data_IF_925268496093
#
_entry.id   IF_925268496093
#
_cell.length_a   1.000
_cell.length_b   1.000
_cell.length_c   1.000
_cell.angle_alpha   90.00
_cell.angle_beta   90.00
_cell.angle_gamma   90.00
#
_symmetry.space_group_name_H-M   'P 1'
#
loop_
_entity.id
_entity.type
_entity.pdbx_description
1 polymer ?
#
# COMPACT_ATOMS: atom_id res chain seq x y z
N UNK A 1 0.40 -16.81 -4.55
CA UNK A 1 0.65 -14.91 -3.68
C UNK A 1 0.52 -14.12 -4.76
N UNK A 2 -0.60 -13.35 -5.31
CA UNK A 2 -0.97 -12.57 -6.40
C UNK A 2 0.04 -11.52 -6.81
N UNK A 3 0.51 -10.90 -5.95
CA UNK A 3 1.92 -10.12 -6.29
C UNK A 3 3.15 -10.29 -6.67
N UNK A 4 3.76 -11.65 -6.38
CA UNK A 4 4.59 -12.24 -7.18
C UNK A 4 4.13 -12.58 -8.40
N UNK A 5 2.72 -13.21 -8.96
CA UNK A 5 2.76 -13.02 -9.95
C UNK A 5 2.54 -11.63 -11.15
N UNK A 6 2.39 -10.68 -10.54
CA UNK A 6 2.30 -9.43 -11.39
C UNK A 6 3.76 -9.39 -11.25
N UNK A 7 4.49 -8.79 -10.55
CA UNK A 7 5.84 -8.93 -10.79
C UNK A 7 6.43 -9.35 -11.75
N UNK A 8 6.24 -10.58 -11.86
CA UNK A 8 6.67 -11.64 -12.98
C UNK A 8 5.80 -11.13 -14.23
N UNK A 9 4.60 -10.53 -14.38
CA UNK A 9 4.36 -10.29 -15.87
C UNK A 9 5.13 -8.99 -16.25
N UNK A 10 5.25 -7.81 -15.61
CA UNK A 10 5.90 -6.73 -15.06
C UNK A 10 7.48 -7.05 -16.20
N UNK A 11 7.62 -7.99 -15.36
CA UNK A 11 9.42 -8.18 -15.89
C UNK A 11 9.37 -8.59 -17.12
N UNK A 12 8.45 -9.83 -17.19
CA UNK A 12 8.42 -10.34 -18.91
C UNK A 12 8.35 -9.03 -20.02
N UNK A 13 7.36 -7.67 -19.61
CA UNK A 13 7.19 -7.11 -20.48
C UNK A 13 8.28 -5.97 -20.57
N UNK A 14 9.31 -6.24 -19.87
CA UNK A 14 10.42 -5.26 -19.49
C UNK A 14 9.51 -4.05 -18.62
N UNK A 15 8.41 -4.12 -18.38
CA UNK A 15 8.49 -2.51 -17.06
C UNK A 15 8.72 -2.46 -16.05
N UNK A 16 9.28 -1.63 -15.38
CA UNK A 16 10.23 -1.47 -13.97
C UNK A 16 9.21 -1.27 -13.04
N UNK A 17 9.68 -2.16 -12.31
CA UNK A 17 8.32 -2.20 -10.42
C UNK A 17 9.05 -1.33 -9.62
N UNK A 18 8.30 -0.62 -9.32
CA UNK A 18 9.17 0.70 -9.02
C UNK A 18 8.94 0.33 -7.14
N UNK A 19 8.16 -0.17 -6.51
CA UNK A 19 7.60 -0.92 -5.44
C UNK A 19 6.73 -1.55 -5.13
N UNK A 20 6.43 -1.80 -3.54
CA UNK A 20 4.97 -2.34 -3.61
C UNK A 20 4.30 -1.45 -2.39
N UNK A 21 2.82 -0.90 -2.51
CA UNK A 21 2.32 -0.55 -1.34
C UNK A 21 1.38 -1.69 -1.01
N UNK A 22 1.58 -2.25 0.36
CA UNK A 22 0.40 -2.92 0.89
C UNK A 22 -0.75 -2.22 1.26
N UNK A 23 -2.15 -2.32 0.72
CA UNK A 23 -3.33 -2.10 1.09
C UNK A 23 -3.83 -2.16 2.26
N UNK A 24 -4.52 -1.60 3.19
CA UNK A 24 -6.00 -1.73 3.95
C UNK A 24 -4.71 -2.72 5.29
N UNK A 25 -3.44 -2.55 5.60
CA UNK A 25 -2.61 -2.44 6.51
C UNK A 25 -3.37 -2.93 7.48
N UNK A 26 -3.69 -2.07 8.38
CA UNK A 26 -4.44 -2.12 9.59
C UNK A 26 -5.68 -0.84 9.68
N UNK A 27 -6.20 -0.73 10.44
CA UNK A 27 -7.46 0.16 11.04
C UNK A 27 -6.83 0.87 12.23
N UNK A 28 -6.85 2.35 12.17
CA UNK A 28 -6.27 2.87 13.73
C UNK A 28 -7.77 2.94 14.20
N UNK A 29 -8.11 2.42 15.65
CA UNK A 29 -9.11 2.37 16.69
C UNK A 29 -9.25 4.22 16.65
N UNK A 30 -10.55 4.82 16.54
CA UNK A 30 -10.93 6.05 17.02
C UNK A 30 -10.10 6.82 17.65
N UNK A 31 -11.15 5.61 19.01
CA UNK A 31 -10.59 5.89 20.15
C UNK A 31 -10.18 5.89 21.30
N UNK A 32 -8.55 5.34 21.15
CA UNK A 32 -7.50 4.71 21.72
C UNK A 32 -6.38 4.35 20.62
N UNK A 33 -6.47 4.85 19.71
CA UNK A 33 -5.39 5.04 18.33
C UNK A 33 -4.38 3.93 17.89
N UNK A 34 -5.01 2.30 18.64
CA UNK A 34 -4.82 1.62 18.87
C UNK A 34 -4.81 1.34 17.40
N UNK A 35 -3.30 0.53 16.56
CA UNK A 35 -3.85 -0.30 15.13
C UNK A 35 -4.09 -1.90 15.37
N UNK A 36 -5.21 -1.79 14.41
CA UNK A 36 -5.73 -3.16 14.53
C UNK A 36 -5.60 -3.79 13.06
N UNK A 37 -4.92 -4.66 13.34
CA UNK A 37 -4.86 -5.71 12.20
C UNK A 37 -5.50 -6.74 11.70
N UNK A 38 -6.57 -5.89 11.15
CA UNK A 38 -8.20 -6.69 11.02
C UNK A 38 -7.75 -8.47 9.61
N UNK A 39 -6.69 -8.06 9.22
CA UNK A 39 -6.96 -9.03 8.27
C UNK A 39 -5.35 -9.69 8.79
N UNK A 40 -5.11 -9.69 9.82
CA UNK A 40 -4.05 -10.51 10.40
C UNK A 40 -2.63 -9.70 9.91
N UNK A 41 -1.31 -10.48 10.26
CA UNK A 41 0.09 -10.00 9.89
C UNK A 41 -0.04 -9.45 8.79
N UNK A 42 1.20 -8.63 8.42
CA UNK A 42 1.79 -8.18 7.14
C UNK A 42 2.49 -9.01 6.92
N UNK A 43 2.66 -9.70 5.59
CA UNK A 43 4.51 -10.46 4.93
C UNK A 43 4.63 -9.40 4.15
N UNK A 44 4.03 -8.28 4.12
CA UNK A 44 4.72 -7.52 2.32
C UNK A 44 6.24 -7.18 2.50
N UNK A 45 6.99 -7.14 3.64
CA UNK A 45 8.48 -7.12 3.78
C UNK A 45 9.20 -8.35 3.41
N UNK A 46 8.60 -9.67 3.78
CA UNK A 46 9.34 -10.63 3.25
C UNK A 46 9.65 -10.88 1.79
N UNK A 47 8.55 -10.51 1.12
CA UNK A 47 7.55 -10.33 -0.42
C UNK A 47 8.67 -9.57 -1.26
N UNK A 48 8.66 -8.17 -0.80
CA UNK A 48 9.61 -7.03 -0.88
C UNK A 48 10.89 -7.28 -1.09
N UNK A 49 11.41 -7.97 0.06
CA UNK A 49 12.83 -8.47 -0.25
C UNK A 49 13.08 -9.66 -1.08
N UNK A 50 12.31 -10.64 -1.11
CA UNK A 50 12.47 -11.71 -2.39
C UNK A 50 12.02 -11.21 -3.55
N UNK A 51 11.55 -10.12 -4.03
CA UNK A 51 11.46 -9.51 -5.35
C UNK A 51 12.57 -8.66 -5.77
N UNK A 52 13.12 -8.06 -4.74
CA UNK A 52 14.28 -6.99 -4.74
C UNK A 52 13.82 -5.40 -5.11
N UNK A 53 13.15 -5.20 -4.46
CA UNK A 53 11.97 -3.85 -4.40
C UNK A 53 11.71 -3.80 -2.77
N UNK A 54 11.15 -2.08 -3.35
CA UNK A 54 11.13 -1.46 -1.86
C UNK A 54 9.55 -1.57 -1.63
N UNK A 55 8.99 -1.46 -0.07
CA UNK A 55 8.19 -1.22 0.45
C UNK A 55 8.13 0.37 0.26
N UNK A 56 6.65 0.90 -0.03
CA UNK A 56 6.69 2.33 -0.61
C UNK A 56 5.80 2.95 0.55
N UNK A 57 4.42 1.81 1.13
CA UNK A 57 3.91 2.03 2.08
C UNK A 57 3.28 1.58 2.30
N UNK A 58 2.61 1.44 3.76
CA UNK A 58 1.47 0.46 4.14
C UNK A 58 -0.08 1.21 4.36
N UNK A 59 -1.02 1.46 3.58
CA UNK A 59 -1.91 2.05 4.00
C UNK A 59 -2.67 1.40 5.10
N UNK A 60 -3.54 2.06 5.83
CA UNK A 60 -4.25 1.84 6.78
C UNK A 60 -5.99 2.02 6.12
N UNK A 61 -6.90 1.53 6.31
CA UNK A 61 -8.33 1.97 6.33
C UNK A 61 -8.24 3.52 7.03
N UNK A 62 -8.31 4.17 6.20
CA UNK A 62 -8.30 5.77 6.17
C UNK A 62 -9.82 6.21 5.85
N UNK A 63 -11.15 6.39 6.80
CA UNK A 63 -12.23 6.77 6.07
C UNK A 63 -12.30 8.34 5.23
N UNK A 64 -11.49 9.36 5.97
CA UNK A 64 -11.01 10.59 5.14
C UNK A 64 -10.70 10.46 3.68
N UNK A 65 -9.74 9.25 3.04
CA UNK A 65 -9.87 9.32 2.10
C UNK A 65 -10.92 8.19 1.11
N UNK A 66 -11.63 7.49 1.67
CA UNK A 66 -12.60 6.69 1.27
C UNK A 66 -13.84 7.81 1.07
N UNK A 67 -14.15 8.88 2.08
CA UNK A 67 -14.79 10.05 1.76
C UNK A 67 -14.45 10.80 0.77
N UNK A 68 -13.12 11.10 0.38
CA UNK A 68 -12.40 12.06 -1.10
C UNK A 68 -12.82 11.82 -2.13
N UNK A 69 -13.20 10.01 -1.92
CA UNK A 69 -13.17 9.15 -3.49
C UNK A 69 -15.17 9.79 -3.83
N UNK A 70 -15.62 9.73 -2.73
CA UNK A 70 -17.28 9.70 -3.06
C UNK A 70 -17.48 11.15 -3.13
N UNK A 71 -16.87 11.68 -2.61
CA UNK A 71 -16.96 13.44 -3.26
C UNK A 71 -16.63 13.64 -4.49
N UNK A 72 -16.04 12.44 -5.29
CA UNK A 72 -14.94 13.02 -6.53
C UNK A 72 -13.78 13.98 -6.38
N UNK A 73 -13.06 14.18 -4.75
CA UNK A 73 -12.04 15.34 -4.54
C UNK A 73 -11.22 14.82 -4.39
N UNK A 74 -10.76 13.39 -4.79
CA UNK A 74 -9.33 12.89 -4.26
C UNK A 74 -8.35 13.26 -5.14
N UNK A 75 -8.56 13.81 -6.09
CA UNK A 75 -7.36 14.65 -6.19
C UNK A 75 -7.01 15.86 -5.75
N UNK A 76 -7.55 16.47 -4.56
CA UNK A 76 -6.76 17.24 -3.84
C UNK A 76 -6.04 16.71 -2.28
N UNK A 77 -6.41 15.12 -1.93
CA UNK A 77 -5.37 14.91 -1.22
C UNK A 77 -4.13 14.75 -1.34
N UNK A 78 -3.17 14.88 -0.31
CA UNK A 78 -2.10 14.42 -0.20
C UNK A 78 -2.06 13.40 0.65
N UNK A 79 -1.46 11.77 0.33
CA UNK A 79 -1.26 10.54 0.92
C UNK A 79 0.23 10.56 1.87
N UNK A 80 -0.34 10.76 3.38
CA UNK A 80 0.72 10.74 4.31
C UNK A 80 1.14 9.28 4.24
N UNK A 81 0.69 8.31 3.86
CA UNK A 81 1.01 6.88 3.90
C UNK A 81 2.45 6.03 3.00
N UNK A 82 2.55 6.91 1.24
CA UNK A 82 3.74 6.80 0.58
C UNK A 82 4.71 7.90 1.00
N UNK A 83 5.90 6.84 0.70
CA UNK A 83 7.21 6.93 0.45
C UNK A 83 7.17 8.00 -0.56
N UNK A 84 8.27 9.06 -0.38
CA UNK A 84 8.88 9.36 -1.61
C UNK A 84 9.17 8.67 -2.46
N UNK A 85 9.18 8.28 -4.00
CA UNK A 85 10.63 7.61 -4.87
C UNK A 85 11.40 8.47 -5.61
N UNK A 86 12.43 8.39 -5.24
CA UNK A 86 13.38 8.52 -6.52
C UNK A 86 13.21 8.06 -7.85
N UNK A 87 13.14 8.90 -8.84
CA UNK A 87 12.54 7.86 -10.01
C UNK A 87 13.91 8.22 -11.07
#
# INVERSE_FOLDING_TARGET
MIVKKAYGMAKQMNIPVLGIVENYSYVKCPDCGKELKVFGESHIEEIAAELGVPVLGKMPIDPAIAEAVEEERFYEMENPYLKDVEL
#
